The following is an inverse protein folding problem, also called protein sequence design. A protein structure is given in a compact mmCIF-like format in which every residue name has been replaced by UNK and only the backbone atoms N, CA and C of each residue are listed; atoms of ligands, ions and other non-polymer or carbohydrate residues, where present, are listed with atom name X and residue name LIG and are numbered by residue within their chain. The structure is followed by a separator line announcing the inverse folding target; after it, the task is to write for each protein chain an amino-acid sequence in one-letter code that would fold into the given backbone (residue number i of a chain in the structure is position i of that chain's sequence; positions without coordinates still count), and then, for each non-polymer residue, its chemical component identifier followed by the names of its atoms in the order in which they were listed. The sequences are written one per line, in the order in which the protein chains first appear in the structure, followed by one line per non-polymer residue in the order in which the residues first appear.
data_IF_603606951908
#
_entry.id   IF_603606951908
#
_cell.length_a   1.000
_cell.length_b   1.000
_cell.length_c   1.000
_cell.angle_alpha   90.00
_cell.angle_beta   90.00
_cell.angle_gamma   90.00
#
_symmetry.space_group_name_H-M   'P 1'
#
loop_
_entity.id
_entity.type
_entity.pdbx_description
1 polymer ?
#
# COMPACT_ATOMS: atom_id res chain seq x y z
N UNK A 1 8.33 49.28 40.81
CA UNK A 1 9.50 49.21 41.54
C UNK A 1 10.04 47.54 40.66
N UNK A 2 10.74 48.04 39.22
CA UNK A 2 11.68 47.03 38.34
C UNK A 2 10.70 45.63 38.26
N UNK A 3 10.73 45.64 36.63
CA UNK A 3 10.71 44.73 35.90
C UNK A 3 11.90 43.57 36.12
N UNK A 4 11.27 42.08 35.52
CA UNK A 4 12.52 41.69 35.17
C UNK A 4 12.17 40.75 34.17
N UNK A 5 11.87 41.01 33.01
CA UNK A 5 12.31 40.20 31.44
C UNK A 5 13.11 39.38 31.81
N UNK A 6 13.17 37.98 31.56
CA UNK A 6 14.18 37.35 31.19
C UNK A 6 13.00 36.38 30.16
N UNK A 7 13.42 36.59 28.74
CA UNK A 7 14.53 36.35 28.06
C UNK A 7 14.69 34.91 27.37
N UNK A 8 14.27 35.30 25.98
CA UNK A 8 14.16 34.38 25.28
C UNK A 8 15.97 33.55 24.42
N UNK A 9 16.16 32.74 25.12
CA UNK A 9 17.45 31.55 25.27
C UNK A 9 17.30 30.18 24.68
N UNK A 10 17.16 29.99 23.72
CA UNK A 10 17.72 30.17 22.31
C UNK A 10 16.99 28.97 21.46
N UNK A 11 16.98 28.79 20.18
CA UNK A 11 16.48 27.99 19.56
C UNK A 11 16.82 26.99 19.23
N UNK A 12 18.26 26.52 19.75
CA UNK A 12 18.70 25.20 19.94
C UNK A 12 17.99 24.84 21.11
N UNK A 13 18.07 25.12 22.34
CA UNK A 13 16.86 24.70 23.41
C UNK A 13 15.72 24.04 23.19
N UNK A 14 14.95 24.92 22.63
CA UNK A 14 13.62 24.24 21.75
C UNK A 14 13.77 22.80 21.18
N UNK A 15 14.64 23.04 20.06
CA UNK A 15 15.67 21.60 19.06
C UNK A 15 15.87 20.27 20.48
N UNK A 16 16.40 20.41 21.04
CA UNK A 16 16.66 20.00 22.28
C UNK A 16 15.74 19.15 23.04
N UNK A 17 14.57 19.96 23.45
CA UNK A 17 13.37 19.37 23.54
C UNK A 17 12.12 18.77 23.03
N UNK A 18 12.44 19.02 21.82
CA UNK A 18 11.59 18.30 20.66
C UNK A 18 12.51 16.73 20.33
N UNK A 19 13.51 16.65 20.44
CA UNK A 19 14.59 15.56 20.45
C UNK A 19 14.14 14.55 21.69
N UNK A 20 14.09 15.32 22.61
CA UNK A 20 13.72 14.46 24.17
C UNK A 20 12.30 14.31 24.04
N UNK A 21 10.86 14.61 23.47
CA UNK A 21 9.98 14.13 23.22
C UNK A 21 9.92 13.06 22.41
N UNK A 22 10.63 12.52 21.32
CA UNK A 22 10.89 11.43 20.28
C UNK A 22 10.58 10.34 21.07
N UNK A 23 11.29 10.12 22.21
CA UNK A 23 11.74 9.14 23.12
C UNK A 23 10.46 8.95 24.77
N UNK A 24 9.27 9.73 24.35
CA UNK A 24 8.57 9.60 25.88
C UNK A 24 7.98 8.17 25.41
N UNK A 25 8.25 7.53 26.94
CA UNK A 25 7.74 6.01 26.69
C UNK A 25 6.01 6.47 26.84
N UNK A 26 5.27 7.41 26.81
CA UNK A 26 3.90 7.72 26.27
C UNK A 26 3.82 7.95 24.74
N UNK A 27 4.81 8.19 23.90
CA UNK A 27 4.61 8.31 22.39
C UNK A 27 4.89 7.12 22.02
N UNK A 28 5.56 6.08 22.45
CA UNK A 28 5.57 4.49 22.31
C UNK A 28 4.60 4.40 22.65
N UNK A 29 3.78 4.53 23.61
CA UNK A 29 2.40 3.78 24.21
C UNK A 29 1.65 4.16 23.37
N UNK A 30 1.07 5.33 22.60
CA UNK A 30 0.47 5.53 21.82
C UNK A 30 0.76 5.00 20.52
N UNK A 31 1.63 4.84 20.28
CA UNK A 31 2.10 3.85 18.86
C UNK A 31 1.61 2.59 19.02
N UNK A 32 1.82 2.22 19.95
CA UNK A 32 1.18 0.64 20.24
C UNK A 32 -0.05 0.51 20.30
N UNK A 33 -0.39 1.46 21.31
CA UNK A 33 -2.06 1.57 21.14
C UNK A 33 -2.77 1.43 19.78
N UNK A 34 -2.25 2.63 18.97
CA UNK A 34 -2.42 2.38 17.48
C UNK A 34 -2.50 1.25 16.36
N UNK A 35 -1.36 0.73 17.02
CA UNK A 35 -0.73 -0.70 15.84
C UNK A 35 -1.53 -2.19 16.06
N UNK A 36 -1.29 -1.91 17.93
CA UNK A 36 -1.28 -3.55 18.34
C UNK A 36 -2.81 -4.23 17.61
N UNK A 37 -4.04 -3.20 17.81
CA UNK A 37 -5.25 -3.73 17.31
C UNK A 37 -4.92 -4.00 15.56
N UNK A 38 -4.50 -3.63 14.99
CA UNK A 38 -4.45 -3.62 13.61
C UNK A 38 -3.48 -5.09 13.31
N UNK A 39 -2.51 -5.36 13.88
CA UNK A 39 -1.55 -6.64 14.00
C UNK A 39 -2.25 -7.77 14.86
N UNK A 40 -3.48 -7.12 15.33
CA UNK A 40 -4.04 -8.35 16.31
C UNK A 40 -4.94 -9.33 15.09
N UNK A 41 -5.42 -8.22 14.56
CA UNK A 41 -6.45 -8.89 13.44
C UNK A 41 -5.63 -9.98 12.22
N UNK A 42 -4.94 -9.10 12.00
CA UNK A 42 -3.91 -9.45 10.67
C UNK A 42 -3.32 -11.60 11.52
N UNK A 43 -2.83 -11.38 12.51
CA UNK A 43 -2.17 -12.46 12.67
C UNK A 43 -3.56 -13.61 13.55
N UNK A 44 -4.99 -12.88 13.77
CA UNK A 44 -5.78 -13.68 14.09
C UNK A 44 -6.45 -14.32 12.88
N UNK A 45 -6.29 -13.66 11.77
CA UNK A 45 -6.33 -14.15 10.17
C UNK A 45 -5.31 -15.33 10.02
N UNK A 46 -4.03 -15.02 9.90
CA UNK A 46 -3.16 -15.87 9.83
C UNK A 46 -3.59 -17.52 10.61
N UNK A 47 -3.29 -17.52 11.63
CA UNK A 47 -3.82 -18.43 12.92
C UNK A 47 -5.61 -19.54 12.34
N UNK A 48 -6.15 -18.37 12.11
CA UNK A 48 -7.93 -18.84 11.08
C UNK A 48 -7.43 -19.73 10.13
N UNK A 49 -6.45 -19.32 9.30
CA UNK A 49 -5.85 -20.56 7.92
C UNK A 49 -5.12 -21.82 8.58
N UNK A 50 -4.08 -21.55 9.20
CA UNK A 50 -3.04 -22.30 9.39
C UNK A 50 -3.23 -23.16 10.72
N UNK A 51 -3.87 -22.70 11.61
CA UNK A 51 -4.27 -23.93 12.70
C UNK A 51 -5.89 -23.98 13.04
N UNK A 52 -6.96 -23.18 12.43
CA UNK A 52 -8.42 -23.10 12.39
C UNK A 52 -9.03 -23.93 11.30
N UNK A 53 -8.23 -23.83 10.35
CA UNK A 53 -8.25 -24.00 8.37
C UNK A 53 -10.04 -23.82 8.35
N UNK A 54 -10.29 -22.29 8.96
CA UNK A 54 -11.63 -22.14 8.79
C UNK A 54 -12.13 -21.31 7.92
N UNK A 55 -10.91 -20.90 6.98
CA UNK A 55 -11.30 -20.72 5.10
C UNK A 55 -10.54 -21.22 4.18
N UNK A 56 -12.00 -21.29 3.24
CA UNK A 56 -10.79 -22.07 2.12
C UNK A 56 -10.32 -20.62 1.32
N UNK A 57 -9.40 -21.44 0.01
CA UNK A 57 -8.59 -20.07 -0.51
C UNK A 57 -9.74 -19.60 -1.50
N UNK A 58 -10.72 -19.88 -1.89
CA UNK A 58 -11.96 -19.01 -2.40
C UNK A 58 -12.60 -18.57 -1.79
N UNK A 59 -12.91 -18.69 -0.56
CA UNK A 59 -13.40 -17.78 0.64
C UNK A 59 -12.04 -16.28 0.61
N UNK A 60 -11.18 -16.89 1.20
CA UNK A 60 -9.83 -15.86 0.95
C UNK A 60 -10.00 -14.84 0.09
N UNK A 61 -10.21 -15.13 -1.07
CA UNK A 61 -9.99 -14.63 -2.45
C UNK A 61 -11.51 -13.89 -2.51
N UNK A 62 -12.06 -13.99 -2.20
CA UNK A 62 -13.83 -13.02 -1.69
C UNK A 62 -13.43 -12.15 -0.87
N UNK A 63 -13.16 -12.89 0.18
CA UNK A 63 -13.20 -11.33 0.93
C UNK A 63 -11.77 -10.56 0.50
N UNK A 64 -10.43 -10.95 0.16
CA UNK A 64 -9.20 -10.08 -0.65
C UNK A 64 -9.80 -8.97 -1.50
N UNK A 65 -11.22 -9.67 -2.40
CA UNK A 65 -12.21 -8.50 -3.59
C UNK A 65 -12.79 -7.79 -2.44
N UNK A 66 -13.63 -8.12 -1.78
CA UNK A 66 -14.49 -7.04 -1.17
C UNK A 66 -13.81 -5.73 -0.35
N UNK A 67 -12.47 -6.21 0.33
CA UNK A 67 -11.67 -5.45 0.74
C UNK A 67 -11.20 -4.63 -0.36
N UNK A 68 -10.03 -4.77 -1.34
CA UNK A 68 -9.86 -4.27 -2.75
C UNK A 68 -11.04 -3.50 -3.21
N UNK A 69 -11.93 -3.82 -3.46
CA UNK A 69 -13.16 -3.23 -4.69
C UNK A 69 -13.85 -2.34 -4.26
N UNK A 70 -14.19 -2.45 -2.53
CA UNK A 70 -15.34 -2.13 -1.99
C UNK A 70 -15.12 -1.04 -0.85
N UNK A 71 -14.47 -1.66 0.27
CA UNK A 71 -13.97 -1.23 1.34
C UNK A 71 -12.93 -0.25 1.58
N UNK A 72 -11.50 -0.85 0.84
CA UNK A 72 -10.67 0.55 0.31
C UNK A 72 -10.97 1.86 -0.10
N UNK A 73 -11.35 1.65 -1.72
CA UNK A 73 -12.03 2.91 -2.02
C UNK A 73 -12.86 3.52 -1.44
N UNK A 74 -13.93 2.89 -0.42
CA UNK A 74 -14.70 4.06 0.24
C UNK A 74 -14.05 4.90 1.75
N UNK A 75 -12.90 3.59 2.22
CA UNK A 75 -11.92 4.62 3.06
C UNK A 75 -11.16 5.60 2.43
N UNK A 76 -10.70 5.61 0.81
CA UNK A 76 -9.62 6.41 0.58
C UNK A 76 -10.86 7.34 0.36
N UNK A 77 -12.18 7.50 -0.41
CA UNK A 77 -13.11 8.48 -0.32
C UNK A 77 -13.70 9.31 1.09
N UNK A 78 -13.34 8.51 2.12
CA UNK A 78 -13.54 9.16 3.44
C UNK A 78 -12.01 10.44 3.57
N UNK A 79 -11.20 9.65 3.34
CA UNK A 79 -10.17 10.62 3.97
C UNK A 79 -9.51 11.85 2.88
N UNK A 80 -9.71 11.33 1.54
CA UNK A 80 -10.28 12.75 0.56
C UNK A 80 -11.22 13.73 0.46
N UNK A 81 -12.15 13.28 0.63
CA UNK A 81 -13.86 14.32 1.16
C UNK A 81 -12.91 15.16 2.11
N UNK A 82 -12.37 14.73 3.35
CA UNK A 82 -12.36 15.37 4.66
C UNK A 82 -11.09 16.46 3.97
N UNK A 83 -10.11 16.24 3.25
CA UNK A 83 -8.49 17.22 2.82
C UNK A 83 -9.19 18.11 2.04
N UNK A 84 -8.74 19.01 2.38
CA UNK A 84 -9.09 20.76 1.44
C UNK A 84 -7.89 20.66 0.20
N UNK A 85 -8.45 20.40 -1.53
CA UNK A 85 -7.35 20.32 -2.34
C UNK A 85 -6.53 22.31 -2.16
N UNK A 86 -6.92 22.82 -2.22
CA UNK A 86 -6.78 24.20 -2.12
C UNK A 86 -5.69 24.45 -1.13
N UNK A 87 -5.81 23.65 -0.06
CA UNK A 87 -4.75 24.52 1.13
C UNK A 87 -3.87 23.20 0.77
N UNK A 88 -3.54 22.17 0.38
CA UNK A 88 -2.33 21.21 0.33
C UNK A 88 -0.77 21.86 0.33
N UNK A 89 0.38 21.72 1.18
CA UNK A 89 1.22 21.77 1.45
C UNK A 89 2.10 21.49 -0.09
N UNK A 90 2.30 22.84 -0.87
CA UNK A 90 3.13 22.29 -1.64
C UNK A 90 4.39 21.88 -2.27
N UNK A 91 5.31 21.70 -0.93
CA UNK A 91 6.34 21.00 -0.98
C UNK A 91 6.02 19.83 -0.63
N UNK A 92 5.04 19.49 0.02
CA UNK A 92 5.13 17.87 0.21
C UNK A 92 4.72 16.92 -1.17
N UNK A 93 3.45 17.97 -2.00
CA UNK A 93 3.04 17.35 -2.88
C UNK A 93 4.60 17.24 -4.18
N UNK A 94 5.21 18.53 -4.28
CA UNK A 94 6.46 18.27 -5.66
C UNK A 94 7.17 17.26 -4.57
N UNK A 95 7.80 16.98 -3.39
CA UNK A 95 8.12 15.84 -2.93
C UNK A 95 7.80 14.50 -3.34
N UNK A 96 6.88 14.32 -3.28
CA UNK A 96 6.19 13.37 -3.66
C UNK A 96 6.15 12.70 -5.23
N UNK A 97 6.18 14.37 -5.71
CA UNK A 97 6.29 13.66 -7.47
C UNK A 97 7.46 13.15 -7.90
N UNK A 98 8.37 14.10 -7.01
CA UNK A 98 9.65 14.32 -7.64
C UNK A 98 10.40 12.55 -7.14
N UNK A 99 10.12 11.83 -6.23
CA UNK A 99 10.38 11.02 -5.65
C UNK A 99 10.18 10.00 -6.32
N UNK A 100 8.37 9.88 -6.81
CA UNK A 100 8.17 8.76 -7.97
C UNK A 100 8.41 8.98 -9.22
N UNK A 101 8.83 10.02 -9.67
CA UNK A 101 9.67 10.31 -10.95
C UNK A 101 10.57 9.71 -11.25
N UNK A 102 11.77 9.92 -9.88
CA UNK A 102 12.86 9.14 -9.68
C UNK A 102 12.76 7.80 -9.51
N UNK A 103 11.67 7.06 -8.70
CA UNK A 103 11.73 5.86 -8.87
C UNK A 103 11.28 4.98 -10.34
N UNK A 104 10.35 6.38 -10.47
CA UNK A 104 10.30 5.16 -12.19
C UNK A 104 11.33 5.38 -12.70
N UNK A 105 11.92 6.43 -13.26
CA UNK A 105 13.26 6.91 -14.06
C UNK A 105 14.44 5.90 -13.61
N UNK A 106 14.48 5.47 -12.60
CA UNK A 106 15.82 4.75 -11.89
C UNK A 106 15.58 3.10 -12.01
N UNK A 107 14.09 3.26 -12.18
CA UNK A 107 13.46 1.52 -12.58
C UNK A 107 13.87 1.22 -13.89
N UNK A 108 13.25 2.31 -14.66
CA UNK A 108 13.55 2.19 -16.27
C UNK A 108 14.48 2.03 -16.48
N UNK A 109 15.98 2.62 -16.12
CA UNK A 109 17.35 2.51 -16.75
C UNK A 109 17.72 0.74 -15.89
N UNK A 110 17.74 0.73 -14.21
CA UNK A 110 17.69 -0.55 -14.15
C UNK A 110 17.04 -1.99 -14.64
N UNK A 111 16.12 -1.72 -14.55
CA UNK A 111 15.10 -3.02 -15.54
C UNK A 111 15.93 -3.13 -17.07
N UNK A 112 16.07 -2.02 -18.09
CA UNK A 112 16.42 -2.61 -19.54
C UNK A 112 18.16 -2.51 -19.59
N UNK A 113 18.79 -2.17 -18.34
CA UNK A 113 19.86 -2.73 -18.15
C UNK A 113 20.26 -4.23 -17.47
N UNK A 114 19.70 -4.68 -16.57
CA UNK A 114 19.47 -6.21 -15.71
C UNK A 114 18.80 -7.06 -16.24
N UNK A 115 17.35 -6.77 -17.08
CA UNK A 115 16.32 -7.63 -17.59
C UNK A 115 15.97 -8.16 -18.62
N UNK A 116 15.57 -9.30 -19.77
CA UNK A 116 15.15 -9.61 -20.27
C UNK A 116 13.55 -9.39 -20.31
N UNK A 117 12.81 -8.89 -19.38
CA UNK A 117 11.88 -8.85 -19.09
C UNK A 117 11.71 -7.25 -18.12
N UNK A 118 12.29 -6.21 -19.11
CA UNK A 118 12.17 -5.22 -18.55
C UNK A 118 10.97 -3.91 -17.50
N UNK A 119 10.39 -4.31 -18.58
CA UNK A 119 8.84 -3.75 -18.00
C UNK A 119 7.99 -4.28 -16.93
N UNK A 120 8.22 -5.46 -17.10
CA UNK A 120 7.83 -6.03 -15.91
C UNK A 120 8.05 -5.67 -13.79
N UNK A 121 9.88 -5.72 -14.30
CA UNK A 121 10.24 -5.24 -13.34
C UNK A 121 10.69 -4.07 -12.81
N UNK A 122 9.94 -2.72 -13.95
CA UNK A 122 9.90 -1.52 -13.90
C UNK A 122 8.85 -1.60 -12.85
N UNK A 123 7.48 -2.14 -13.36
CA UNK A 123 6.61 -1.58 -12.37
C UNK A 123 6.48 -2.93 -10.92
N UNK A 124 6.91 -4.01 -10.92
CA UNK A 124 7.23 -4.30 -9.81
C UNK A 124 7.70 -3.36 -9.11
N UNK A 125 9.20 -2.83 -9.08
CA UNK A 125 10.51 -1.81 -8.67
C UNK A 125 9.70 -0.40 -8.31
N UNK A 126 8.58 0.11 -9.10
CA UNK A 126 7.89 1.01 -8.62
C UNK A 126 7.33 1.23 -7.67
N UNK A 127 5.82 -0.21 -8.00
CA UNK A 127 5.00 -0.41 -6.74
C UNK A 127 5.50 -0.68 -5.47
N UNK A 128 6.83 -1.44 -5.36
CA UNK A 128 7.77 -1.91 -4.32
C UNK A 128 7.98 -0.98 -3.39
N UNK A 129 9.11 0.06 -4.28
CA UNK A 129 9.64 1.58 -3.87
C UNK A 129 8.27 2.60 -3.37
N UNK A 130 7.55 2.81 -3.91
CA UNK A 130 6.61 3.71 -3.86
C UNK A 130 4.96 4.29 -3.70
N UNK A 131 4.37 2.51 -2.92
CA UNK A 131 3.38 2.36 -2.79
C UNK A 131 2.91 1.89 -1.61
N UNK A 132 3.64 2.29 -0.59
CA UNK A 132 3.17 1.90 0.70
C UNK A 132 1.89 2.03 1.23
N UNK A 133 1.38 0.76 2.50
CA UNK A 133 0.47 0.57 3.10
C UNK A 133 0.21 2.11 4.12
N UNK A 134 -0.16 3.40 3.69
CA UNK A 134 -0.42 4.30 3.98
C UNK A 134 -1.78 4.70 4.70
N UNK A 135 -2.52 4.31 4.28
CA UNK A 135 -4.28 4.58 4.42
C UNK A 135 -4.29 3.70 5.64
N UNK A 136 -3.72 2.09 5.58
CA UNK A 136 -4.41 1.43 6.84
C UNK A 136 -3.21 1.65 7.79
N UNK A 137 -2.37 1.09 7.70
CA UNK A 137 -0.93 1.04 8.32
C UNK A 137 -0.57 2.52 9.07
N UNK A 138 0.06 3.95 7.48
CA UNK A 138 0.21 4.92 7.93
C UNK A 138 -0.45 6.20 8.77
N UNK A 139 -1.67 5.80 8.88
CA UNK A 139 -2.56 7.08 9.28
C UNK A 139 -2.42 6.37 10.66
N UNK A 140 -2.72 6.07 11.48
CA UNK A 140 -2.65 5.21 12.90
C UNK A 140 -1.28 5.36 13.38
N UNK A 141 -0.29 5.02 12.81
CA UNK A 141 1.16 5.21 13.37
C UNK A 141 1.33 6.68 13.13
N UNK A 142 1.17 7.48 11.85
CA UNK A 142 1.28 9.35 12.75
C UNK A 142 0.75 9.75 13.05
N UNK A 143 -0.65 9.22 13.62
CA UNK A 143 -1.47 9.89 14.60
C UNK A 143 -0.91 9.68 16.01
N UNK A 144 -0.38 8.40 16.23
CA UNK A 144 0.46 7.92 17.64
C UNK A 144 1.74 8.46 17.94
N UNK A 145 2.33 9.02 16.97
CA UNK A 145 3.91 9.27 16.96
C UNK A 145 3.85 11.10 16.67
N UNK A 146 3.21 11.92 15.96
CA UNK A 146 3.11 13.03 15.85
C UNK A 146 1.85 13.67 16.09
N UNK A 147 0.56 12.93 16.19
CA UNK A 147 -0.36 13.45 16.29
C UNK A 147 -2.04 13.96 15.07
N UNK A 148 -2.65 14.39 15.54
CA UNK A 148 -3.88 14.40 14.52
C UNK A 148 -3.49 15.79 13.45
N UNK A 149 -2.47 16.54 13.39
CA UNK A 149 -1.83 17.48 12.35
C UNK A 149 -1.11 16.88 11.56
N UNK A 150 -0.25 15.91 12.31
CA UNK A 150 0.71 14.83 11.14
C UNK A 150 -0.20 14.53 10.19
N UNK A 151 -1.73 13.76 10.59
CA UNK A 151 -2.81 13.25 10.06
C UNK A 151 -2.88 14.20 8.32
N UNK A 152 -2.90 15.09 8.58
CA UNK A 152 -3.35 15.87 7.32
C UNK A 152 -2.65 16.09 6.37
N UNK A 153 -1.32 16.02 7.06
CA UNK A 153 -0.15 15.88 5.77
C UNK A 153 -0.16 14.90 5.13
N UNK A 154 -0.58 13.34 5.92
CA UNK A 154 -0.18 12.44 5.05
C UNK A 154 -1.61 12.49 4.47
N UNK A 155 -2.91 13.03 4.27
CA UNK A 155 -3.64 12.51 3.62
C UNK A 155 -3.67 13.37 2.34
N UNK A 156 -2.95 14.37 2.45
CA UNK A 156 -2.75 14.79 0.94
C UNK A 156 -1.45 13.58 -0.13
N UNK A 157 -0.63 12.96 0.91
CA UNK A 157 0.10 12.29 -0.08
C UNK A 157 -1.23 11.00 -0.48
N UNK A 158 -2.16 10.58 0.40
CA UNK A 158 -3.27 9.68 -0.20
C UNK A 158 -3.51 10.22 -1.44
N UNK A 159 -3.87 11.11 -1.11
CA UNK A 159 -4.82 11.58 -2.17
C UNK A 159 -4.07 11.47 -3.53
N UNK A 160 -2.74 12.36 -3.48
CA UNK A 160 -2.10 11.99 -4.89
C UNK A 160 -1.59 10.10 -5.21
N UNK A 161 -1.61 9.84 -4.05
CA UNK A 161 -1.41 8.21 -4.81
C UNK A 161 -2.32 7.50 -4.93
N UNK A 162 -3.52 8.00 -4.55
CA UNK A 162 -4.99 7.36 -5.29
C UNK A 162 -5.14 8.11 -6.64
N UNK A 163 -5.46 9.28 -6.63
CA UNK A 163 -5.51 10.10 -7.92
C UNK A 163 -4.62 9.69 -8.90
N UNK A 164 -3.56 10.07 -8.70
CA UNK A 164 -2.36 9.59 -9.96
C UNK A 164 -1.39 8.52 -9.77
N UNK A 165 -1.34 8.20 -8.63
CA UNK A 165 -0.18 6.96 -8.82
C UNK A 165 -0.81 5.47 -8.82
N UNK A 166 -2.41 5.33 -8.51
CA UNK A 166 -2.79 4.15 -8.68
C UNK A 166 -3.61 3.82 -10.16
N UNK A 167 -3.58 5.07 -10.52
CA UNK A 167 -4.01 5.40 -12.10
C UNK A 167 -2.85 5.15 -12.92
N UNK A 168 -1.04 5.73 -12.76
CA UNK A 168 -0.40 5.28 -13.50
C UNK A 168 -0.20 4.12 -13.20
N UNK A 169 -0.20 3.56 -11.92
CA UNK A 169 0.47 2.13 -11.98
C UNK A 169 -0.73 0.75 -12.75
N UNK A 170 -2.08 1.76 -12.95
CA UNK A 170 -2.56 0.42 -13.56
C UNK A 170 -3.09 0.84 -15.11
N UNK A 171 -2.78 1.88 -15.47
CA UNK A 171 -1.96 2.18 -16.96
C UNK A 171 -1.20 1.16 -17.29
N UNK A 172 0.14 1.23 -16.47
CA UNK A 172 0.78 0.22 -16.76
C UNK A 172 0.66 -1.17 -16.59
N UNK A 173 -0.09 -1.47 -15.82
CA UNK A 173 -0.95 -2.94 -16.18
C UNK A 173 -1.59 -3.05 -16.99
N UNK A 174 -2.30 -2.56 -17.50
CA UNK A 174 -3.36 -2.77 -18.73
C UNK A 174 -2.47 -2.32 -20.08
N UNK A 175 -1.59 -1.61 -20.03
CA UNK A 175 -0.10 -1.51 -21.18
C UNK A 175 0.35 -3.03 -21.10
N UNK A 176 0.76 -3.40 -20.53
CA UNK A 176 1.59 -4.69 -20.07
C UNK A 176 0.64 -5.59 -20.82
N UNK A 177 -0.46 -5.86 -20.25
CA UNK A 177 -1.27 -6.72 -21.07
C UNK A 177 -1.71 -6.59 -21.94
N UNK A 178 -1.65 -5.65 -22.38
CA UNK A 178 -1.83 -4.99 -23.82
C UNK A 178 -0.54 -5.32 -25.14
N UNK A 179 0.11 -5.22 -24.70
CA UNK A 179 1.91 -5.73 -24.98
C UNK A 179 1.51 -7.43 -25.31
N UNK A 180 1.22 -7.84 -24.05
CA UNK A 180 0.88 -9.52 -24.22
C UNK A 180 -0.31 -9.99 -25.14
N UNK A 181 -1.45 -9.39 -24.83
CA UNK A 181 -1.87 -9.66 -26.02
C UNK A 181 -2.16 -9.07 -27.67
N UNK A 182 -1.46 -7.76 -27.66
CA UNK A 182 -0.64 -7.23 -29.31
C UNK A 182 0.43 -8.41 -29.74
N UNK A 183 1.31 -9.44 -28.91
CA UNK A 183 2.10 -10.36 -29.69
C UNK A 183 1.29 -11.48 -29.32
N UNK A 184 0.08 -12.09 -29.23
CA UNK A 184 -0.84 -13.06 -29.62
C UNK A 184 -1.75 -12.87 -30.23
N UNK A 185 -2.15 -11.81 -31.06
CA UNK A 185 -3.06 -11.34 -31.65
C UNK A 185 -3.33 -9.79 -32.00
N UNK A 186 -3.63 -9.33 -33.18
CA UNK A 186 -3.53 -7.53 -33.49
C UNK A 186 -4.99 -7.42 -33.43
N UNK A 187 -5.81 -7.11 -32.36
CA UNK A 187 -6.74 -6.35 -32.33
C UNK A 187 -6.89 -5.39 -31.23
N UNK A 188 -7.40 -4.24 -32.61
CA UNK A 188 -7.93 -2.66 -32.34
C UNK A 188 -9.01 -2.68 -30.95
N UNK A 189 -8.72 -2.67 -30.33
CA UNK A 189 -9.69 -2.23 -28.79
C UNK A 189 -9.31 -2.52 -27.11
N UNK A 190 -8.57 -1.78 -27.38
CA UNK A 190 -8.05 -1.66 -25.24
C UNK A 190 -7.58 -0.80 -24.92
N UNK A 191 -9.41 0.59 -25.10
CA UNK A 191 -9.26 1.16 -23.85
C UNK A 191 -10.32 1.04 -23.28
N UNK A 192 -11.10 0.20 -22.90
CA UNK A 192 -12.55 0.49 -22.24
C UNK A 192 -12.27 -0.02 -20.59
N UNK A 193 -10.99 -0.97 -20.20
CA UNK A 193 -11.05 -1.48 -19.04
C UNK A 193 -10.56 -0.67 -17.94
N UNK A 194 -10.10 0.53 -18.55
CA UNK A 194 -9.21 1.45 -17.94
C UNK A 194 -10.37 2.50 -17.12
N UNK A 195 -11.77 2.23 -17.69
CA UNK A 195 -12.75 2.85 -16.79
C UNK A 195 -13.67 1.93 -15.57
N UNK A 196 -12.88 1.61 -15.18
CA UNK A 196 -13.69 0.16 -14.51
C UNK A 196 -12.50 0.11 -13.31
N UNK A 197 -11.93 0.55 -13.03
CA UNK A 197 -11.50 0.69 -11.67
C UNK A 197 -11.83 1.37 -10.73
N UNK A 198 -12.20 0.55 -9.60
CA UNK A 198 -13.07 1.46 -8.17
C UNK A 198 -12.51 2.26 -7.80
N UNK A 199 -11.42 2.70 -7.22
CA UNK A 199 -10.00 3.43 -6.86
C UNK A 199 -9.88 4.48 -7.52
N UNK A 200 -9.82 4.19 -9.44
CA UNK A 200 -9.76 5.68 -9.80
C UNK A 200 -11.60 6.19 -9.74
N UNK A 201 -12.50 5.47 -9.89
CA UNK A 201 -14.04 5.73 -9.71
C UNK A 201 -14.06 6.54 -8.78
N UNK A 202 -14.01 5.58 -7.21
CA UNK A 202 -13.93 6.27 -6.22
C UNK A 202 -12.93 8.01 -5.84
N UNK A 203 -11.84 7.89 -6.49
CA UNK A 203 -10.73 9.26 -6.41
C UNK A 203 -11.36 10.31 -7.52
N UNK A 204 -11.82 9.81 -8.52
CA UNK A 204 -12.32 11.06 -9.56
C UNK A 204 -13.62 10.64 -9.12
N UNK A 205 -14.32 10.40 -8.32
CA UNK A 205 -15.67 11.02 -7.98
C UNK A 205 -15.21 11.28 -7.03
N UNK A 206 -14.82 11.57 -5.93
CA UNK A 206 -13.82 12.80 -5.31
C UNK A 206 -13.40 13.84 -5.56
N UNK A 207 -12.48 13.76 -6.97
CA UNK A 207 -12.57 14.66 -7.37
C UNK A 207 -13.11 15.45 -8.46
N UNK A 208 -14.34 14.68 -9.03
CA UNK A 208 -15.26 14.97 -9.90
C UNK A 208 -16.12 15.36 -9.36
N UNK A 209 -17.03 14.53 -8.22
CA UNK A 209 -17.70 14.80 -6.96
C UNK A 209 -17.15 16.38 -6.73
N UNK A 210 -15.93 16.81 -7.18
CA UNK A 210 -15.42 17.95 -6.75
C UNK A 210 -16.54 19.04 -7.89
N UNK A 211 -17.21 18.66 -8.34
CA UNK A 211 -18.16 18.99 -8.37
C UNK A 211 -20.10 18.38 -8.84
N UNK A 212 -20.17 17.91 -7.74
CA UNK A 212 -20.89 18.55 -6.39
C UNK A 212 -20.56 19.06 -5.01
N UNK A 213 -19.28 18.78 -4.70
CA UNK A 213 -18.89 19.16 -3.28
C UNK A 213 -17.83 20.14 -3.49
N UNK A 214 -17.76 20.86 -4.17
CA UNK A 214 -17.10 22.61 -4.57
C UNK A 214 -18.64 23.31 -4.62
N UNK A 215 -19.64 22.82 -5.27
CA UNK A 215 -20.74 23.33 -5.39
C UNK A 215 -21.76 23.35 -3.97
N UNK A 216 -21.51 22.10 -3.46
CA UNK A 216 -22.00 21.97 -2.09
C UNK A 216 -21.54 22.83 -1.20
N UNK A 217 -20.32 22.83 -1.02
CA UNK A 217 -19.39 24.02 -0.12
C UNK A 217 -19.54 25.68 -0.05
N UNK A 218 -19.44 25.88 -1.42
CA UNK A 218 -20.25 27.02 -1.50
C UNK A 218 -21.74 27.71 -1.11
N UNK A 219 -22.30 26.21 -1.15
CA UNK A 219 -23.84 26.22 -1.11
C UNK A 219 -24.39 25.92 0.50
N UNK A 220 -23.01 25.41 1.37
CA UNK A 220 -23.45 25.06 3.20
C UNK A 220 -24.25 24.32 3.10
N UNK A 221 -24.58 23.18 1.81
CA UNK A 221 -25.30 21.56 2.32
C UNK A 221 -24.26 20.40 2.61
N UNK A 222 -24.51 19.60 3.72
CA UNK A 222 -23.60 18.63 4.09
C UNK A 222 -23.97 17.72 3.19
N UNK A 223 -23.41 16.65 2.97
CA UNK A 223 -23.51 15.15 2.62
C UNK A 223 -24.58 15.06 3.07
N UNK A 224 -25.85 14.34 2.67
CA UNK A 224 -27.41 13.44 3.33
C UNK A 224 -26.72 12.50 4.44
N UNK A 225 -26.79 12.95 5.81
CA UNK A 225 -26.18 12.41 6.91
C UNK A 225 -26.82 10.63 6.62
N UNK A 226 -27.33 10.34 5.88
CA UNK A 226 -27.77 8.79 5.96
C UNK A 226 -26.66 8.15 4.87
N UNK A 227 -25.95 8.74 3.64
CA UNK A 227 -24.87 8.48 2.73
C UNK A 227 -23.46 8.35 3.77
N UNK A 228 -23.39 9.51 4.02
CA UNK A 228 -22.13 9.84 5.38
C UNK A 228 -22.37 8.73 6.12
N UNK A 229 -22.97 8.25 6.73
CA UNK A 229 -22.90 7.35 8.22
C UNK A 229 -23.14 5.75 7.15
N UNK A 230 -23.64 5.67 6.08
CA UNK A 230 -23.59 4.32 5.37
C UNK A 230 -21.84 4.03 4.42
N UNK A 231 -21.38 5.16 4.13
CA UNK A 231 -20.14 5.23 4.30
C UNK A 231 -18.73 4.86 5.51
N UNK A 232 -19.17 5.63 6.45
CA UNK A 232 -18.18 5.55 7.69
C UNK A 232 -18.92 4.09 8.47
N UNK A 233 -19.62 3.31 8.14
CA UNK A 233 -19.88 2.08 8.57
C UNK A 233 -19.42 1.19 7.80
N UNK A 234 -19.09 1.30 6.33
CA UNK A 234 -18.34 0.42 5.43
C UNK A 234 -17.10 0.56 5.67
N UNK A 235 -16.21 1.80 5.41
CA UNK A 235 -14.77 1.85 5.47
C UNK A 235 -14.42 1.68 6.97
N UNK A 236 -14.68 1.62 8.24
CA UNK A 236 -15.00 1.61 9.58
C UNK A 236 -14.61 0.40 9.59
N UNK A 237 -15.41 -0.69 9.40
CA UNK A 237 -15.31 -2.09 9.36
C UNK A 237 -14.60 -2.56 7.98
N UNK A 238 -14.18 -1.68 7.18
CA UNK A 238 -13.21 -1.85 6.14
C UNK A 238 -11.45 -1.54 6.65
N UNK A 239 -11.51 -0.79 7.45
CA UNK A 239 -10.30 -1.12 7.91
C UNK A 239 -9.31 -2.04 9.04
N UNK A 240 -10.33 -2.43 9.55
CA UNK A 240 -10.17 -4.08 10.69
C UNK A 240 -9.94 -5.09 9.25
N UNK A 241 -10.98 -5.03 8.22
CA UNK A 241 -11.15 -6.31 7.45
C UNK A 241 -9.83 -6.58 6.10
N UNK A 242 -9.49 -4.96 6.17
CA UNK A 242 -8.25 -4.65 5.39
C UNK A 242 -6.98 -5.66 5.92
N UNK A 243 -6.85 -5.23 7.36
CA UNK A 243 -5.53 -6.10 8.13
C UNK A 243 -6.03 -7.58 8.18
N UNK A 244 -6.68 -7.55 8.39
CA UNK A 244 -7.63 -9.40 8.34
C UNK A 244 -7.31 -9.87 6.92
N UNK A 245 -7.81 -9.12 5.88
CA UNK A 245 -7.15 -9.72 4.28
C UNK A 245 -5.50 -9.73 4.53
N UNK A 246 -5.20 -8.45 4.39
CA UNK A 246 -3.37 -9.01 4.29
C UNK A 246 -2.76 -10.34 5.46
N UNK A 247 -3.57 -10.46 5.92
CA UNK A 247 -3.21 -11.73 7.58
C UNK A 247 -3.37 -13.22 6.45
N UNK A 248 -4.92 -13.11 5.74
CA UNK A 248 -5.20 -14.14 5.08
C UNK A 248 -4.42 -14.10 3.64
N UNK A 249 -3.79 -13.51 3.45
CA UNK A 249 -3.38 -13.45 2.35
C UNK A 249 -1.63 -13.57 2.51
N UNK A 250 -1.09 -13.34 3.86
CA UNK A 250 0.46 -14.06 3.91
C UNK A 250 -0.37 -15.86 4.39
N UNK A 251 -0.96 -15.57 5.21
CA UNK A 251 -1.32 -17.53 5.66
C UNK A 251 -1.63 -18.16 4.35
N UNK A 252 -2.08 -17.72 3.56
CA UNK A 252 -2.83 -18.83 1.78
C UNK A 252 -1.59 -18.70 1.15
N UNK A 253 -0.29 -17.73 0.92
CA UNK A 253 0.69 -18.59 0.08
C UNK A 253 1.75 -19.68 0.85
N UNK A 254 1.73 -20.67 -0.33
CA UNK A 254 1.92 -22.11 0.11
C UNK A 254 3.86 -21.20 0.36
N UNK A 255 4.52 -20.61 0.13
CA UNK A 255 5.53 -20.24 -0.15
C UNK A 255 5.99 -19.30 0.58
N UNK A 256 6.67 -18.83 1.49
CA UNK A 256 6.57 -17.36 1.94
C UNK A 256 8.10 -17.23 1.12
N UNK A 257 8.74 -18.23 0.41
CA UNK A 257 10.25 -18.01 -0.29
C UNK A 257 9.56 -18.55 -1.24
N UNK A 258 8.79 -18.01 -2.18
CA UNK A 258 8.38 -18.69 -3.78
C UNK A 258 9.32 -17.95 -4.69
N UNK A 259 9.77 -16.96 -4.49
CA UNK A 259 10.99 -16.05 -4.82
C UNK A 259 12.21 -16.51 -4.53
N UNK A 260 13.63 -16.60 -4.76
CA UNK A 260 14.87 -17.50 -4.07
C UNK A 260 14.93 -16.37 -3.15
N UNK A 261 15.76 -16.77 -1.81
CA UNK A 261 16.55 -15.63 -0.99
C UNK A 261 16.99 -14.58 -1.56
N UNK A 262 17.85 -14.77 -2.86
CA UNK A 262 17.85 -13.52 -3.27
C UNK A 262 17.08 -12.55 -3.81
N UNK A 263 16.21 -12.64 -4.46
CA UNK A 263 14.72 -11.54 -4.77
C UNK A 263 13.96 -11.13 -3.95
N UNK A 264 13.75 -12.00 -2.61
CA UNK A 264 13.41 -11.54 -1.36
C UNK A 264 14.51 -10.25 -0.49
N UNK A 265 15.66 -10.26 -0.46
CA UNK A 265 16.51 -9.68 0.08
C UNK A 265 16.47 -7.60 -0.52
N UNK A 266 16.65 -8.35 -2.13
CA UNK A 266 16.35 -7.50 -3.24
C UNK A 266 14.74 -6.46 -2.74
N UNK A 267 14.08 -7.05 -2.73
CA UNK A 267 12.75 -6.76 -2.30
C UNK A 267 12.62 -6.08 -0.91
N UNK A 268 13.19 -6.53 -0.32
CA UNK A 268 13.19 -5.61 1.01
C UNK A 268 14.15 -4.42 1.26
N UNK A 269 14.83 -4.87 0.43
CA UNK A 269 16.06 -3.34 0.37
C UNK A 269 15.14 -2.24 -0.56
N UNK A 270 15.03 -3.03 -2.00
CA UNK A 270 14.30 -2.09 -2.51
C UNK A 270 13.04 -1.21 -1.46
N UNK A 271 12.26 -1.58 -0.73
CA UNK A 271 11.22 -1.36 0.05
C UNK A 271 11.62 -0.46 1.19
N UNK A 272 12.65 -0.83 1.76
CA UNK A 272 12.90 -0.03 3.00
C UNK A 272 14.51 0.90 3.47
N UNK A 273 14.93 0.70 2.06
CA UNK A 273 16.28 1.21 2.23
C UNK A 273 15.80 2.30 0.91
N UNK A 274 15.78 1.77 -0.38
CA UNK A 274 15.29 2.92 -1.36
C UNK A 274 14.69 3.74 -1.75
N UNK A 275 13.47 2.84 -1.22
CA UNK A 275 11.92 3.75 -0.92
C UNK A 275 12.11 4.89 -0.19
N UNK A 276 12.50 4.73 1.52
CA UNK A 276 13.03 5.85 2.22
C UNK A 276 14.13 7.13 1.71
N UNK A 277 15.22 6.24 0.89
CA UNK A 277 16.05 7.20 0.84
C UNK A 277 15.93 8.02 -0.50
N UNK A 278 15.06 7.84 -1.32
CA UNK A 278 14.35 8.14 -2.88
C UNK A 278 13.68 9.12 -2.26
N UNK A 279 12.34 9.27 -1.09
CA UNK A 279 12.19 9.95 -0.28
C UNK A 279 12.76 11.16 0.26
N UNK A 280 13.81 10.71 1.19
CA UNK A 280 14.42 11.73 2.16
C UNK A 280 15.67 12.80 0.77
N UNK A 281 15.65 12.33 -0.51
CA UNK A 281 16.93 13.14 -1.02
C UNK A 281 15.74 13.88 -2.00
N UNK A 282 14.49 13.65 -2.54
CA UNK A 282 14.08 14.61 -3.05
C UNK A 282 12.79 15.60 -1.87
N UNK A 283 12.90 15.06 -0.93
CA UNK A 283 12.15 16.18 0.28
C UNK A 283 13.13 17.47 0.72
N UNK A 284 14.90 16.66 0.69
CA UNK A 284 16.00 17.93 0.68
C UNK A 284 16.04 18.15 -0.61
N UNK A 285 15.98 18.09 -1.37
CA UNK A 285 16.39 18.85 -2.62
C UNK A 285 15.02 19.79 -2.54
N UNK A 286 13.76 20.16 -2.05
CA UNK A 286 12.49 20.92 -1.86
C UNK A 286 12.84 21.70 -0.86
N UNK A 287 13.48 21.43 0.09
CA UNK A 287 14.00 22.45 1.47
C UNK A 287 12.49 21.85 2.41
N UNK A 288 12.43 20.58 2.24
CA UNK A 288 11.53 20.33 3.53
C UNK A 288 12.39 19.97 4.87
N UNK A 289 11.47 20.56 6.32
CA UNK A 289 12.29 20.42 7.25
C UNK A 289 11.43 20.11 8.33
N UNK A 290 11.46 19.46 9.32
CA UNK A 290 10.73 19.73 10.50
C UNK A 290 9.59 18.20 10.61
N UNK A 291 8.36 18.13 11.07
CA UNK A 291 7.70 17.15 10.94
C UNK A 291 7.13 16.75 9.37
N UNK A 292 6.94 17.72 8.49
CA UNK A 292 6.58 17.05 7.13
C UNK A 292 7.72 16.18 6.29
N UNK A 293 8.83 16.49 7.46
CA UNK A 293 10.00 15.79 6.41
C UNK A 293 10.07 14.36 7.34
N UNK A 294 9.99 14.24 8.44
CA UNK A 294 9.35 13.62 9.36
C UNK A 294 8.48 12.33 8.81
N UNK A 295 7.21 13.01 8.57
CA UNK A 295 5.87 12.00 7.99
C UNK A 295 6.00 11.78 6.46
N UNK A 296 6.94 12.44 5.60
CA UNK A 296 7.20 11.78 4.00
C UNK A 296 8.39 10.65 4.59
N UNK A 297 9.18 10.52 4.76
CA UNK A 297 9.82 9.47 5.55
C UNK A 297 9.74 8.27 5.64
N UNK A 298 8.95 8.40 6.74
CA UNK A 298 8.32 7.15 7.80
C UNK A 298 7.33 6.82 6.67
N UNK A 299 6.34 7.47 6.12
CA UNK A 299 5.31 6.91 5.03
C UNK A 299 6.24 6.00 4.38
N UNK A 300 7.21 6.49 3.81
CA UNK A 300 8.23 6.05 2.90
C UNK A 300 8.38 4.56 3.37
N UNK A 301 8.45 4.41 4.75
CA UNK A 301 9.15 3.40 5.21
C UNK A 301 8.05 2.16 5.57
N UNK A 302 7.22 2.76 5.20
CA UNK A 302 5.66 1.82 5.66
C UNK A 302 6.65 0.36 5.04
N UNK A 303 5.23 -0.34 5.46
CA UNK A 303 5.17 -1.75 4.78
C UNK A 303 4.06 -1.71 3.44
N UNK A 304 4.49 -2.72 1.95
CA UNK A 304 3.71 -2.55 0.95
C UNK A 304 2.25 -2.57 0.96
N UNK A 305 1.47 -1.84 0.27
CA UNK A 305 0.09 -1.57 0.34
C UNK A 305 -0.56 -2.72 -0.12
N UNK A 306 -1.57 -2.79 0.03
CA UNK A 306 -2.28 -4.46 0.02
C UNK A 306 -3.36 -4.06 -1.59
N UNK A 307 -3.57 -2.74 -1.88
CA UNK A 307 -3.71 -2.67 -3.74
C UNK A 307 -3.55 -2.87 -4.37
N UNK A 308 -2.05 -2.06 -4.83
CA UNK A 308 -0.70 -2.40 -5.58
C UNK A 308 -0.58 -4.43 -5.38
N UNK A 309 -0.66 -5.03 -4.32
CA UNK A 309 -0.34 -6.57 -4.36
C UNK A 309 -1.59 -7.08 -4.93
N UNK A 310 -2.79 -6.88 -4.83
CA UNK A 310 -4.33 -7.54 -5.59
C UNK A 310 -4.12 -7.02 -6.67
N UNK A 311 -3.59 -5.94 -7.41
CA UNK A 311 -3.51 -5.10 -9.06
C UNK A 311 -2.67 -6.14 -9.44
N UNK A 312 -1.43 -6.75 -8.85
CA UNK A 312 -0.59 -7.53 -9.52
C UNK A 312 -0.89 -9.08 -9.62
N UNK A 313 -1.54 -9.14 -8.58
CA UNK A 313 -2.47 -10.68 -8.71
C UNK A 313 -3.68 -10.62 -10.10
N UNK A 314 -4.62 -9.68 -9.73
CA UNK A 314 -5.01 -10.12 -11.02
C UNK A 314 -4.60 -9.33 -12.23
N UNK A 315 -4.04 -8.68 -12.49
CA UNK A 315 -2.78 -8.95 -13.87
C UNK A 315 -1.73 -10.25 -14.19
N UNK A 316 -1.61 -10.49 -12.91
CA UNK A 316 -0.32 -11.88 -13.46
C UNK A 316 0.96 -11.26 -13.31
N UNK A 317 1.52 -10.06 -12.71
CA UNK A 317 2.85 -9.35 -12.90
C UNK A 317 3.18 -9.82 -11.59
N UNK A 318 4.03 -11.12 -11.48
CA UNK A 318 4.81 -11.06 -10.13
C UNK A 318 4.55 -10.92 -8.88
N UNK A 319 2.98 -11.61 -8.37
CA UNK A 319 2.69 -11.09 -7.55
C UNK A 319 3.64 -11.94 -6.11
N UNK A 320 4.36 -12.63 -6.37
CA UNK A 320 5.00 -13.17 -5.29
C UNK A 320 6.52 -12.57 -4.65
N UNK A 321 6.76 -11.58 -5.68
CA UNK A 321 8.03 -10.39 -5.00
C UNK A 321 6.69 -9.51 -4.47
N UNK A 322 5.86 -9.15 -4.78
CA UNK A 322 5.01 -8.38 -3.82
C UNK A 322 4.11 -8.89 -2.88
N UNK A 323 4.21 -9.95 -2.58
CA UNK A 323 3.50 -10.69 -1.03
C UNK A 323 4.26 -10.61 -0.31
N UNK A 324 5.90 -10.81 -0.58
CA UNK A 324 7.18 -10.57 0.30
C UNK A 324 7.65 -9.68 0.79
N UNK A 325 7.41 -8.47 0.14
CA UNK A 325 7.40 -7.29 0.13
C UNK A 325 5.90 -7.20 1.65
N UNK A 326 5.37 -7.38 2.03
CA UNK A 326 4.34 -7.85 2.82
C UNK A 326 4.33 -8.46 3.75
N UNK A 327 4.72 -9.79 3.63
CA UNK A 327 4.49 -10.62 4.54
C UNK A 327 5.47 -10.55 6.06
N UNK A 328 7.13 -10.45 5.55
CA UNK A 328 8.09 -10.01 6.35
C UNK A 328 8.19 -9.34 7.14
N UNK A 329 7.65 -8.24 6.51
CA UNK A 329 7.98 -6.77 8.24
C UNK A 329 6.76 -7.00 9.06
N UNK A 330 5.86 -8.08 8.88
CA UNK A 330 4.83 -7.90 9.71
C UNK A 330 4.50 -9.39 10.34
N UNK A 331 5.24 -10.54 10.31
CA UNK A 331 6.02 -11.91 11.26
C UNK A 331 7.70 -12.07 10.53
N UNK A 332 8.68 -11.60 10.63
CA UNK A 332 9.58 -13.02 11.30
C UNK A 332 9.91 -12.63 12.82
N UNK A 333 9.30 -13.76 13.49
CA UNK A 333 9.43 -14.23 14.29
C UNK A 333 8.65 -15.40 14.11
N UNK A 334 9.40 -16.68 13.49
CA UNK A 334 9.62 -18.04 13.37
C UNK A 334 11.02 -18.68 13.20
N UNK A 335 11.80 -18.49 14.35
CA UNK A 335 12.13 -19.51 14.67
C UNK A 335 12.08 -20.82 14.13
N UNK A 336 13.28 -21.71 13.91
CA UNK A 336 13.40 -22.75 14.01
C UNK A 336 12.81 -23.71 13.23
N UNK A 337 13.44 -24.62 12.73
CA UNK A 337 13.05 -26.28 12.12
C UNK A 337 11.72 -25.88 11.24
N UNK A 338 11.97 -26.42 9.90
CA UNK A 338 11.57 -27.29 8.39
C UNK A 338 11.95 -27.64 7.43
N UNK A 339 13.74 -27.52 7.71
CA UNK A 339 14.36 -27.36 5.90
C UNK A 339 15.30 -28.24 6.10
N UNK A 340 14.63 -29.85 6.52
CA UNK A 340 15.14 -31.11 6.62
C UNK A 340 14.63 -32.17 6.57
N UNK A 341 13.18 -32.43 5.45
CA UNK A 341 13.07 -33.85 5.06
C UNK A 341 12.01 -33.59 3.65
N UNK A 342 12.31 -32.74 2.66
CA UNK A 342 11.61 -33.66 1.55
C UNK A 342 12.96 -33.33 -0.04
N UNK A 343 13.65 -33.71 0.14
CA UNK A 343 14.42 -33.69 -0.72
C UNK A 343 15.31 -35.28 -1.31
N UNK A 344 14.55 -35.84 -1.51
CA UNK A 344 14.54 -37.54 -1.90
C UNK A 344 13.14 -38.00 -2.45
N UNK A 345 12.36 -38.25 -3.23
CA UNK A 345 12.01 -39.22 -3.87
C UNK A 345 11.51 -38.90 -5.38
N UNK A 346 11.79 -39.35 -6.07
CA UNK A 346 11.71 -39.29 -7.88
C UNK A 346 10.06 -39.08 -8.21
N UNK A 347 9.93 -37.85 -9.02
CA UNK A 347 8.76 -38.71 -9.56
C UNK A 347 7.81 -39.52 -10.26
N UNK A 348 7.17 -40.16 -9.88
CA UNK A 348 6.55 -41.42 -10.76
C UNK A 348 5.60 -40.76 -11.53
N UNK A 349 5.41 -40.94 -13.15
CA UNK A 349 4.74 -40.71 -13.92
C UNK A 349 3.17 -41.38 -13.83
N UNK A 350 2.33 -41.46 -13.85
CA UNK A 350 0.90 -41.66 -13.63
C UNK A 350 -0.17 -41.04 -13.79
N UNK A 351 -0.05 -40.49 -15.01
CA UNK A 351 -1.57 -39.60 -15.72
C UNK A 351 -1.57 -39.95 -16.73
N UNK A 352 -1.82 -41.18 -17.12
CA UNK A 352 -2.26 -41.07 -18.48
C UNK A 352 -3.54 -42.59 -18.83
N UNK A 353 -4.21 -42.20 -17.68
CA UNK A 353 -5.49 -43.32 -17.65
C UNK A 353 -6.70 -42.86 -17.36
N UNK A 354 -7.21 -41.54 -17.60
CA UNK A 354 -8.94 -41.29 -17.01
C UNK A 354 -9.41 -40.69 -18.20
N UNK A 355 -8.96 -40.71 -19.09
CA UNK A 355 -9.67 -40.11 -20.28
C UNK A 355 -10.28 -40.71 -21.66
N UNK A 356 -10.21 -42.32 -21.83
CA UNK A 356 -10.30 -42.99 -22.52
C UNK A 356 -11.38 -43.90 -22.30
N UNK A 357 -11.99 -43.97 -21.03
CA UNK A 357 -13.34 -44.62 -20.55
C UNK A 357 -14.48 -43.72 -21.02
N UNK A 358 -14.97 -42.92 -21.43
CA UNK A 358 -15.89 -42.11 -21.48
C UNK A 358 -16.07 -42.16 -22.60
N UNK A 359 -15.79 -42.66 -23.95
CA UNK A 359 -16.07 -42.77 -25.12
C UNK A 359 -16.48 -43.87 -25.72
N UNK A 360 -16.86 -44.80 -24.95
CA UNK A 360 -16.88 -46.25 -25.29
C UNK A 360 -18.58 -46.67 -24.68
N UNK A 361 -19.61 -45.77 -24.28
CA UNK A 361 -20.65 -45.67 -23.84
C UNK A 361 -21.68 -44.59 -24.25
N UNK A 362 -21.26 -44.46 -25.96
CA UNK A 362 -22.50 -43.22 -26.79
C UNK A 362 -22.37 -43.68 -28.12
#
# INVERSE_FOLDING_TARGET
MKAKTKGCYGHKDALICESKDMFSLINVYHVFEATVPLYTTMILAYLCIKWCNLFTPEQCSGINKFVAKISVPLLSFQVISANNPYQMNIKLLLSDMLQKLFALLAFAVLSKALCRNAFDWLITGFSLSTLPNTLIVGIPLIKGMYGDEAVKFLSQIVVLQSVVWYTLLLCLFEFRAAKVIAAATPTRNTGRKLMINPNTYASLAAFNTMSPDDLFRRWGIKLPSIISSCITILSDGGLGMAMFSLGLFTASQSNIIACGTWMMILSMGIRFIVGPALMAMSSYAIGMRGILLKVAIVQAALPQGIVPFVFAKEYGVQPDIMSTGIGIFQLKNDIGEYCCREATKPVRRSTQSSWEKTRAMR
#
